data_IF_054256834635
#
_entry.id   IF_054256834635
#
_cell.length_a   1.000
_cell.length_b   1.000
_cell.length_c   1.000
_cell.angle_alpha   90.00
_cell.angle_beta   90.00
_cell.angle_gamma   90.00
#
_symmetry.space_group_name_H-M   'P 1'
#
loop_
_entity.id
_entity.type
_entity.pdbx_description
1 polymer ?
#
# COMPACT_ATOMS: atom_id res chain seq x y z
N UNK A 1 -20.43 0.42 -1.64
CA UNK A 1 -19.56 -0.46 -3.09
C UNK A 1 -18.25 -0.39 -2.40
N UNK A 2 -17.71 -1.19 -2.42
CA UNK A 2 -15.75 -0.90 -1.71
C UNK A 2 -15.23 0.46 -2.52
N UNK A 3 -14.47 1.10 -2.00
CA UNK A 3 -13.59 2.11 -2.66
C UNK A 3 -12.44 1.23 -3.73
N UNK A 4 -12.44 0.54 -3.86
CA UNK A 4 -11.40 -0.24 -4.64
C UNK A 4 -11.71 -2.00 -4.58
N UNK A 5 -11.60 -2.18 -5.76
CA UNK A 5 -11.69 -3.86 -6.21
C UNK A 5 -10.86 -4.01 -6.98
N UNK A 6 -10.03 -5.39 -6.57
CA UNK A 6 -9.41 -6.25 -6.70
C UNK A 6 -9.37 -6.33 -8.54
N UNK A 7 -8.41 -6.24 -9.31
CA UNK A 7 -8.23 -7.08 -10.65
C UNK A 7 -7.43 -7.71 -11.30
N UNK A 8 -7.05 -7.89 -12.15
CA UNK A 8 -5.99 -8.76 -13.02
C UNK A 8 -4.98 -7.58 -13.28
N UNK A 9 -5.44 -6.42 -13.61
CA UNK A 9 -4.23 -5.19 -13.90
C UNK A 9 -3.92 -4.56 -12.46
N UNK A 10 -3.68 -5.39 -11.38
CA UNK A 10 -3.49 -4.80 -10.06
C UNK A 10 -2.59 -6.11 -9.62
N UNK A 11 -2.32 -7.37 -10.47
CA UNK A 11 -1.29 -8.19 -10.50
C UNK A 11 0.08 -7.97 -10.78
N UNK A 12 0.88 -8.17 -10.49
CA UNK A 12 2.21 -8.24 -11.04
C UNK A 12 3.00 -9.74 -11.40
N UNK A 13 2.22 -10.47 -11.05
CA UNK A 13 2.23 -12.18 -11.04
C UNK A 13 2.93 -13.02 -10.86
N UNK A 14 3.82 -12.07 -9.68
CA UNK A 14 4.40 -13.06 -8.21
C UNK A 14 2.77 -13.36 -7.52
N UNK A 15 3.16 -14.97 -6.99
CA UNK A 15 1.73 -14.77 -6.21
C UNK A 15 2.10 -14.20 -4.73
N UNK A 16 2.47 -14.07 -4.43
CA UNK A 16 3.24 -13.73 -3.11
C UNK A 16 2.63 -12.06 -2.85
N UNK A 17 3.12 -11.48 -4.26
CA UNK A 17 3.33 -9.64 -3.44
C UNK A 17 1.58 -9.80 -4.18
N UNK A 18 1.21 -10.36 -5.11
CA UNK A 18 -0.48 -10.13 -5.45
C UNK A 18 -1.38 -10.61 -4.03
N UNK A 19 -0.84 -11.55 -3.43
CA UNK A 19 -1.73 -11.39 -1.90
C UNK A 19 -1.08 -10.27 -1.30
N UNK A 20 -0.43 -9.85 -1.15
CA UNK A 20 0.32 -8.79 -0.49
C UNK A 20 -0.57 -7.37 -0.69
N UNK A 21 -1.21 -7.04 -2.07
CA UNK A 21 -1.44 -6.09 -2.77
C UNK A 21 -3.21 -6.35 -2.13
N UNK A 22 -3.51 -7.40 -2.67
CA UNK A 22 -5.26 -7.50 -1.91
C UNK A 22 -5.39 -7.14 -0.72
N UNK A 23 -4.19 -7.84 0.48
CA UNK A 23 -4.30 -7.07 1.61
C UNK A 23 -4.17 -5.65 1.90
N UNK A 24 -3.45 -4.82 1.44
CA UNK A 24 -3.22 -3.40 1.18
C UNK A 24 -4.76 -3.01 0.52
N UNK A 25 -5.34 -3.50 -0.47
CA UNK A 25 -6.86 -3.14 -1.12
C UNK A 25 -7.93 -3.10 0.06
N UNK A 26 -7.74 -4.50 0.70
CA UNK A 26 -8.78 -4.71 1.88
C UNK A 26 -8.77 -3.81 2.82
N UNK A 27 -7.16 -3.55 3.30
CA UNK A 27 -6.90 -2.35 4.51
C UNK A 27 -7.83 -0.98 4.14
N UNK A 28 -7.75 -0.54 2.57
CA UNK A 28 -8.05 0.87 2.17
C UNK A 28 -9.26 1.14 2.45
N UNK A 29 -9.71 -0.39 1.82
CA UNK A 29 -11.38 -0.40 1.72
C UNK A 29 -11.96 -0.57 3.12
N UNK A 30 -11.61 -1.31 3.83
CA UNK A 30 -11.88 -1.21 5.79
C UNK A 30 -11.96 -0.14 6.17
N UNK A 31 -10.38 0.94 5.99
CA UNK A 31 -10.44 2.20 6.30
C UNK A 31 -11.54 2.92 5.54
N UNK A 32 -11.60 2.62 4.71
CA UNK A 32 -13.14 3.92 3.83
C UNK A 32 -14.66 3.66 4.62
N UNK A 33 -14.90 2.23 4.47
CA UNK A 33 -16.07 2.02 5.02
C UNK A 33 -16.31 2.07 6.57
N UNK A 34 -15.14 2.04 7.03
CA UNK A 34 -15.31 2.66 8.86
C UNK A 34 -15.57 4.31 9.04
N UNK A 35 -14.65 5.23 7.85
CA UNK A 35 -14.85 6.35 8.05
C UNK A 35 -16.53 6.39 7.32
N UNK A 36 -17.33 6.00 6.74
CA UNK A 36 -18.18 6.41 6.09
C UNK A 36 -19.31 5.79 7.05
N UNK A 37 -18.81 4.57 7.85
CA UNK A 37 -20.09 3.91 8.68
C UNK A 37 -19.61 4.58 10.17
N UNK A 38 -18.93 6.14 10.06
CA UNK A 38 -18.86 6.96 11.74
C UNK A 38 -18.15 5.63 12.66
N UNK A 39 -16.96 5.13 12.53
CA UNK A 39 -16.89 4.16 13.73
C UNK A 39 -16.00 5.33 14.62
N UNK A 40 -15.71 4.67 15.51
CA UNK A 40 -15.18 5.14 17.09
C UNK A 40 -13.31 5.57 16.50
N UNK A 41 -12.86 6.66 17.03
CA UNK A 41 -11.92 6.98 17.15
C UNK A 41 -10.62 6.10 17.17
N UNK A 42 -10.93 5.07 17.98
CA UNK A 42 -10.04 4.07 18.29
C UNK A 42 -10.49 2.93 17.20
N UNK A 43 -11.12 2.37 16.67
CA UNK A 43 -11.43 1.75 15.57
C UNK A 43 -10.73 1.89 14.61
N UNK A 44 -10.82 3.58 14.10
CA UNK A 44 -10.00 3.71 12.88
C UNK A 44 -8.67 4.17 13.40
N UNK A 45 -7.96 4.48 14.31
CA UNK A 45 -7.01 4.59 14.82
C UNK A 45 -6.26 3.19 14.71
N UNK A 46 -7.05 2.03 14.69
CA UNK A 46 -6.13 0.13 14.71
C UNK A 46 -6.38 0.31 13.06
N UNK A 47 -7.36 0.44 12.30
CA UNK A 47 -6.82 0.06 10.86
C UNK A 47 -5.87 1.21 10.27
N UNK A 48 -6.00 2.01 10.52
CA UNK A 48 -4.46 3.24 10.24
C UNK A 48 -3.24 2.29 10.67
N UNK A 49 -3.16 2.03 11.83
CA UNK A 49 -2.27 1.28 12.34
C UNK A 49 -1.58 0.03 11.32
N UNK A 50 -2.76 -0.91 11.42
CA UNK A 50 -2.63 -1.96 10.44
C UNK A 50 -1.92 -1.42 9.11
N UNK A 51 -2.72 -0.92 8.27
CA UNK A 51 -2.66 0.19 7.18
C UNK A 51 -1.23 0.79 7.23
N UNK A 52 -0.26 1.18 8.19
CA UNK A 52 1.04 1.78 7.90
C UNK A 52 1.85 0.55 8.08
N UNK A 53 1.73 -0.49 9.29
CA UNK A 53 2.67 -1.85 9.23
C UNK A 53 2.84 -2.25 8.20
N UNK A 54 1.35 -2.79 7.61
CA UNK A 54 1.19 -3.67 6.45
C UNK A 54 2.18 -3.16 5.13
N UNK A 55 1.65 -1.93 4.92
CA UNK A 55 2.84 -1.19 3.72
C UNK A 55 3.99 -1.29 3.86
N UNK A 56 4.76 -1.00 4.86
CA UNK A 56 6.07 -1.15 5.64
C UNK A 56 6.57 -2.50 5.36
N UNK A 57 5.97 -3.87 5.83
CA UNK A 57 6.06 -4.80 5.74
C UNK A 57 6.23 -5.05 4.67
N UNK A 58 5.26 -4.94 3.58
CA UNK A 58 5.43 -5.38 1.90
C UNK A 58 6.26 -4.96 1.15
N UNK A 59 6.80 -3.48 1.46
CA UNK A 59 7.50 -2.74 0.62
C UNK A 59 9.36 -3.38 1.50
N UNK A 60 9.58 -3.66 2.08
CA UNK A 60 10.57 -4.24 3.09
C UNK A 60 11.15 -5.80 2.38
N UNK A 61 9.57 -6.94 2.01
CA UNK A 61 9.38 -7.79 1.18
C UNK A 61 10.02 -8.02 -0.28
N UNK A 62 9.42 -6.46 -0.72
CA UNK A 62 10.25 -5.80 -2.52
C UNK A 62 11.16 -5.61 -2.76
N UNK A 63 11.62 -4.71 -1.30
CA UNK A 63 13.32 -4.70 -1.56
C UNK A 63 14.32 -5.33 -1.19
N UNK A 64 13.82 -6.48 -0.31
CA UNK A 64 14.57 -7.30 0.15
C UNK A 64 15.04 -8.47 -1.10
N UNK A 65 14.08 -8.58 -2.04
CA UNK A 65 13.58 -9.26 -3.61
C UNK A 65 14.87 -8.34 -4.42
N UNK A 66 14.68 -7.18 -4.66
CA UNK A 66 15.66 -6.40 -5.04
C UNK A 66 16.83 -6.02 -4.92
N UNK A 67 17.47 -6.24 -3.57
CA UNK A 67 18.40 -6.36 -3.15
C UNK A 67 19.52 -7.37 -3.39
N UNK A 68 18.51 -8.65 -3.45
CA UNK A 68 19.24 -9.88 -3.67
C UNK A 68 19.43 -10.42 -4.95
N UNK A 69 18.63 -10.04 -5.98
CA UNK A 69 18.52 -10.13 -7.68
C UNK A 69 19.10 -9.46 -8.10
N UNK A 70 19.54 -8.12 -7.46
CA UNK A 70 20.07 -6.81 -8.59
C UNK A 70 18.87 -5.97 -8.97
N UNK A 71 17.88 -6.18 -8.84
CA UNK A 71 16.80 -5.34 -9.74
C UNK A 71 17.48 -3.97 -9.98
N UNK A 72 17.81 -3.52 -11.31
CA UNK A 72 17.94 -2.21 -11.88
C UNK A 72 17.59 -1.10 -11.48
N UNK A 73 16.21 -0.54 -11.39
CA UNK A 73 15.44 0.29 -10.41
C UNK A 73 15.07 0.55 -9.61
N UNK A 74 15.77 -0.36 -8.71
CA UNK A 74 15.65 -0.87 -6.85
C UNK A 74 15.54 0.76 -6.24
N UNK A 75 16.67 1.58 -6.57
CA UNK A 75 16.78 2.83 -5.90
C UNK A 75 15.97 3.90 -6.52
N UNK A 76 15.55 4.25 -7.17
CA UNK A 76 14.46 4.44 -8.17
C UNK A 76 12.59 4.02 -7.26
N UNK A 77 12.74 2.59 -7.01
CA UNK A 77 11.31 2.12 -6.38
C UNK A 77 11.56 2.62 -5.15
N UNK A 78 12.51 2.47 -4.42
CA UNK A 78 12.58 2.51 -3.18
C UNK A 78 12.93 3.74 -2.87
N UNK A 79 12.99 4.82 -3.36
CA UNK A 79 12.04 6.14 -3.52
C UNK A 79 10.88 6.76 -3.15
N UNK A 80 9.96 5.72 -4.36
CA UNK A 80 8.50 5.91 -4.04
C UNK A 80 7.80 5.19 -3.09
N UNK A 81 8.35 4.14 -2.64
CA UNK A 81 8.11 3.54 -0.96
C UNK A 81 8.44 4.19 0.37
N UNK A 82 9.52 5.33 0.40
CA UNK A 82 9.71 6.11 1.05
C UNK A 82 8.92 7.05 1.50
N UNK A 83 8.68 7.60 -0.02
CA UNK A 83 8.18 8.67 0.01
C UNK A 83 6.31 8.38 0.34
N UNK A 84 5.73 7.49 0.12
CA UNK A 84 4.74 6.97 0.68
C UNK A 84 4.86 6.55 2.20
N UNK A 85 5.57 5.96 2.34
CA UNK A 85 5.74 5.39 3.76
C UNK A 85 5.96 7.19 5.01
N UNK A 86 6.53 7.59 4.48
CA UNK A 86 6.84 9.29 4.89
C UNK A 86 5.36 9.67 5.55
N UNK A 87 4.34 9.82 4.26
CA UNK A 87 2.98 10.21 3.83
C UNK A 87 1.79 9.67 4.93
N UNK A 88 1.77 8.36 5.01
CA UNK A 88 1.30 7.60 5.41
C UNK A 88 1.25 7.57 7.24
N UNK A 89 2.89 7.53 7.80
CA UNK A 89 3.18 8.02 8.64
C UNK A 89 2.83 9.23 9.06
N UNK A 90 2.74 10.10 8.33
CA UNK A 90 2.46 11.73 8.80
C UNK A 90 0.78 11.54 9.41
N UNK A 91 -0.27 11.53 8.44
CA UNK A 91 -1.43 10.91 8.26
C UNK A 91 -1.60 9.96 10.14
N UNK A 92 -0.94 8.90 10.39
CA UNK A 92 -0.99 8.44 11.39
C UNK A 92 -0.82 8.66 12.80
N UNK A 93 0.41 9.99 12.41
CA UNK A 93 1.04 10.88 13.77
C UNK A 93 -0.16 11.88 14.35
N UNK A 94 -0.84 12.41 13.23
CA UNK A 94 -1.70 13.50 13.17
C UNK A 94 -3.35 12.86 13.66
N UNK A 95 -3.57 11.77 13.31
CA UNK A 95 -4.76 11.33 13.42
C UNK A 95 -4.61 10.84 15.32
N UNK A 96 -3.55 9.94 15.93
CA UNK A 96 -3.73 9.94 17.00
C UNK A 96 -3.65 11.29 17.84
N UNK A 97 -2.70 12.42 17.35
CA UNK A 97 -2.55 13.83 18.06
C UNK A 97 -4.06 14.35 17.88
N UNK A 98 -5.01 13.59 17.63
CA UNK A 98 -6.61 14.54 18.03
C UNK A 98 -7.46 15.15 16.35
N UNK A 99 -6.29 15.09 15.27
CA UNK A 99 -7.17 15.76 14.06
C UNK A 99 -7.30 14.55 13.10
N UNK A 100 -8.68 14.21 14.01
CA UNK A 100 -9.73 13.31 13.17
C UNK A 100 -10.24 13.78 11.99
N UNK A 101 -10.37 15.28 11.40
CA UNK A 101 -10.82 15.42 10.72
C UNK A 101 -10.36 15.18 9.30
N UNK A 102 -8.79 14.76 9.67
CA UNK A 102 -7.88 14.73 8.20
C UNK A 102 -8.02 13.37 7.93
N UNK A 103 -8.82 12.04 8.50
CA UNK A 103 -9.49 10.78 7.48
C UNK A 103 -10.61 11.20 6.64
N UNK A 104 -10.27 12.30 5.36
CA UNK A 104 -11.29 13.30 4.68
C UNK A 104 -11.22 11.84 2.93
N UNK A 105 -12.09 12.01 2.51
CA UNK A 105 -11.99 11.21 1.29
C UNK A 105 -10.76 11.82 0.25
N UNK A 106 -10.31 12.56 0.55
CA UNK A 106 -8.85 13.12 0.19
C UNK A 106 -8.25 12.36 0.00
N UNK A 107 -7.72 11.80 1.91
CA UNK A 107 -6.60 10.82 2.12
C UNK A 107 -7.29 9.79 1.42
N UNK A 108 -8.25 9.04 1.36
CA UNK A 108 -8.64 7.93 0.81
C UNK A 108 -8.48 7.58 -0.90
N UNK A 109 -9.08 9.04 -1.59
CA UNK A 109 -8.57 9.37 -2.42
C UNK A 109 -6.78 9.16 -3.04
N UNK A 110 -6.10 9.53 -2.06
CA UNK A 110 -5.08 9.28 -2.17
C UNK A 110 -4.06 8.12 -2.35
N UNK A 111 -4.75 7.20 -1.21
CA UNK A 111 -4.69 5.96 -0.71
C UNK A 111 -4.86 4.85 -2.30
N UNK A 112 -5.93 5.35 -2.52
CA UNK A 112 -6.55 4.60 -3.96
C UNK A 112 -5.76 4.98 -4.89
N UNK A 113 -5.43 6.23 -5.37
CA UNK A 113 -4.95 6.50 -6.15
C UNK A 113 -3.25 6.12 -6.40
N UNK A 114 -2.67 6.48 -5.44
CA UNK A 114 -1.28 5.77 -5.43
C UNK A 114 -0.79 4.75 -5.24
N UNK A 115 -1.72 3.97 -4.44
CA UNK A 115 -1.55 2.24 -5.19
C UNK A 115 -1.93 1.62 -6.24
N UNK A 116 -3.06 1.91 -6.80
CA UNK A 116 -3.21 1.95 -8.57
C UNK A 116 -1.95 1.94 -9.46
N UNK A 117 -1.79 3.64 -8.64
CA UNK A 117 -0.88 3.73 -9.98
C UNK A 117 0.52 3.17 -9.79
N UNK A 118 1.24 3.12 -8.54
CA UNK A 118 2.30 2.04 -8.34
C UNK A 118 2.23 1.14 -8.77
N UNK A 119 1.59 0.39 -8.05
CA UNK A 119 1.21 -1.41 -8.91
C UNK A 119 1.58 -1.58 -10.58
N UNK A 120 0.33 -0.57 -10.65
CA UNK A 120 0.39 -0.63 -12.70
C UNK A 120 1.78 0.35 -13.34
N UNK A 121 2.33 1.38 -12.80
CA UNK A 121 3.52 1.42 -13.21
C UNK A 121 4.63 1.17 -12.80
N UNK A 122 4.67 1.01 -11.85
CA UNK A 122 5.94 0.98 -11.13
C UNK A 122 6.53 -0.63 -10.44
N UNK A 123 5.57 -1.36 -10.16
CA UNK A 123 5.85 -2.92 -9.39
C UNK A 123 5.79 -3.86 -10.62
N UNK A 124 4.60 -3.40 -11.37
CA UNK A 124 4.76 -4.36 -13.02
C UNK A 124 5.56 -4.81 -13.56
N UNK A 125 6.91 -3.70 -13.50
CA UNK A 125 8.11 -3.31 -14.30
C UNK A 125 9.26 -4.81 -13.53
N UNK A 126 8.93 -5.09 -12.23
CA UNK A 126 10.01 -6.02 -11.39
C UNK A 126 9.37 -7.63 -11.62
N UNK A 127 7.82 -7.72 -12.51
CA UNK A 127 7.08 -8.85 -12.51
C UNK A 127 7.99 -9.86 -13.03
N UNK A 128 8.29 -9.34 -14.28
CA UNK A 128 8.80 -10.47 -15.36
C UNK A 128 10.76 -10.47 -14.74
N UNK A 129 10.96 -9.47 -14.31
CA UNK A 129 12.35 -10.09 -14.09
C UNK A 129 12.60 -10.59 -12.93
N UNK A 130 12.07 -10.77 -11.74
CA UNK A 130 11.91 -11.62 -10.73
C UNK A 130 11.36 -13.18 -11.27
N UNK A 131 10.92 -13.37 -12.29
CA UNK A 131 10.05 -14.70 -13.09
C UNK A 131 11.09 -15.11 -13.49
N UNK A 132 11.90 -14.25 -14.58
CA UNK A 132 13.57 -14.88 -14.87
C UNK A 132 13.96 -15.56 -14.17
N UNK A 133 14.03 -15.13 -12.77
CA UNK A 133 15.41 -15.41 -11.52
C UNK A 133 14.59 -16.51 -10.66
N UNK A 134 13.42 -17.17 -11.14
CA UNK A 134 12.86 -18.43 -10.45
C UNK A 134 11.80 -17.83 -9.36
N UNK A 135 11.60 -16.36 -9.08
CA UNK A 135 10.51 -15.97 -8.36
C UNK A 135 9.21 -16.24 -8.91
N UNK A 136 8.12 -16.73 -8.19
CA UNK A 136 6.46 -16.90 -8.68
C UNK A 136 5.22 -17.03 -7.50
#
# INVERSE_FOLDING_TARGET
MPLMVWNDKLSVGIAQFDEEHKQLVALINELFDAVQAGRSKEALGGILDSLVAYTKSHFTHEEEHFARLGYPDRDAHKAEHDALASQVLDVQRKYHAGATAMLSMEVMNFLKNWLIKHIQGTDKKYGPFLKERGVA
#
